data_IF_697763328365
#
_entry.id   IF_697763328365
#
_cell.length_a   1.000
_cell.length_b   1.000
_cell.length_c   1.000
_cell.angle_alpha   90.00
_cell.angle_beta   90.00
_cell.angle_gamma   90.00
#
_symmetry.space_group_name_H-M   'P 1'
#
loop_
_entity.id
_entity.type
_entity.pdbx_description
1 polymer ?
#
# COMPACT_ATOMS: atom_id res chain seq x y z
N UNK A 1 24.41 -10.39 -6.39
CA UNK A 1 23.07 -9.90 -7.66
C UNK A 1 23.07 -8.31 -7.52
N UNK A 2 23.36 -7.45 -8.08
CA UNK A 2 23.61 -5.86 -8.03
C UNK A 2 22.59 -5.41 -8.19
N UNK A 3 21.35 -6.05 -8.33
CA UNK A 3 19.90 -5.33 -9.15
C UNK A 3 19.34 -5.06 -7.85
N UNK A 4 19.05 -4.11 -7.91
CA UNK A 4 17.87 -3.32 -6.87
C UNK A 4 16.66 -3.49 -6.76
N UNK A 5 16.13 -4.17 -5.82
CA UNK A 5 14.87 -4.63 -5.60
C UNK A 5 13.63 -3.91 -6.05
N UNK A 6 13.87 -3.21 -6.52
CA UNK A 6 12.68 -2.10 -6.73
C UNK A 6 12.47 -1.96 -8.92
N UNK A 7 14.06 -2.49 -8.98
CA UNK A 7 14.00 -2.93 -10.76
C UNK A 7 13.19 -4.28 -10.94
N UNK A 8 12.47 -3.89 -12.27
CA UNK A 8 12.18 -5.60 -13.00
C UNK A 8 13.04 -5.66 -14.29
N UNK A 9 13.74 -6.51 -14.61
CA UNK A 9 14.13 -7.15 -15.39
C UNK A 9 13.61 -7.70 -16.61
N UNK A 10 12.80 -6.87 -17.66
CA UNK A 10 11.87 -7.63 -18.53
C UNK A 10 12.24 -8.53 -19.32
N UNK A 11 13.84 -8.30 -20.11
CA UNK A 11 14.06 -8.89 -21.19
C UNK A 11 15.48 -9.07 -21.12
N UNK A 12 16.15 -10.07 -20.97
CA UNK A 12 17.38 -10.35 -21.00
C UNK A 12 18.07 -10.54 -22.82
N UNK A 13 17.26 -11.02 -23.46
CA UNK A 13 17.59 -11.10 -25.08
C UNK A 13 16.25 -10.56 -25.83
N UNK A 14 16.13 -9.96 -26.70
CA UNK A 14 15.28 -9.96 -27.50
C UNK A 14 15.20 -11.68 -28.19
N UNK A 15 13.39 -11.16 -28.50
CA UNK A 15 12.76 -12.70 -29.34
C UNK A 15 12.77 -12.40 -30.47
N UNK A 16 14.12 -12.83 -30.96
CA UNK A 16 14.74 -12.34 -32.26
C UNK A 16 14.77 -14.43 -32.82
N UNK A 17 14.41 -14.53 -34.53
CA UNK A 17 14.66 -15.59 -34.48
C UNK A 17 15.83 -16.21 -34.80
N UNK A 18 16.73 -17.21 -34.41
CA UNK A 18 18.16 -18.27 -34.48
C UNK A 18 19.18 -17.15 -36.14
N UNK A 19 18.43 -17.85 -37.00
CA UNK A 19 18.46 -17.41 -38.03
C UNK A 19 18.49 -16.32 -38.38
N UNK A 20 17.77 -14.93 -37.88
CA UNK A 20 18.15 -13.90 -38.22
C UNK A 20 18.98 -13.14 -37.46
N UNK A 21 20.00 -13.89 -36.76
CA UNK A 21 21.16 -13.43 -35.93
C UNK A 21 22.59 -13.79 -36.55
N UNK A 22 23.29 -12.59 -37.59
CA UNK A 22 24.65 -12.50 -38.01
C UNK A 22 25.43 -12.86 -36.68
N UNK A 23 25.53 -12.50 -35.81
CA UNK A 23 26.95 -11.93 -34.71
C UNK A 23 26.26 -11.73 -33.45
N UNK A 24 26.97 -12.58 -32.07
CA UNK A 24 26.37 -12.56 -31.26
C UNK A 24 25.81 -13.36 -30.13
N UNK A 25 24.61 -13.19 -29.50
CA UNK A 25 24.46 -14.45 -28.73
C UNK A 25 22.95 -15.26 -29.51
N UNK A 26 23.14 -16.47 -29.83
CA UNK A 26 22.12 -17.17 -30.53
C UNK A 26 21.38 -18.08 -29.25
N UNK A 27 21.15 -17.43 -28.55
CA UNK A 27 19.96 -18.03 -27.50
C UNK A 27 18.73 -17.58 -26.94
N UNK A 28 17.80 -18.08 -27.29
CA UNK A 28 16.38 -17.77 -26.88
C UNK A 28 15.89 -17.63 -25.98
N UNK A 29 16.28 -18.81 -24.65
CA UNK A 29 16.06 -18.73 -23.71
C UNK A 29 17.04 -18.85 -22.66
N UNK A 30 17.80 -18.05 -22.92
CA UNK A 30 19.24 -16.93 -21.89
C UNK A 30 18.88 -17.01 -20.82
N UNK A 31 17.45 -16.35 -20.17
CA UNK A 31 16.99 -15.90 -19.29
C UNK A 31 16.51 -17.29 -18.06
N UNK A 32 16.30 -18.19 -18.56
CA UNK A 32 16.18 -19.50 -18.17
C UNK A 32 17.45 -20.01 -17.43
N UNK A 33 18.29 -19.72 -18.95
CA UNK A 33 19.95 -20.33 -18.60
C UNK A 33 20.53 -20.23 -17.01
N UNK A 34 20.39 -18.50 -17.01
CA UNK A 34 20.57 -17.77 -15.88
C UNK A 34 19.74 -17.92 -14.39
N UNK A 35 18.84 -18.34 -14.93
CA UNK A 35 18.22 -18.45 -13.29
C UNK A 35 18.76 -19.82 -12.65
N UNK A 36 18.67 -21.05 -13.79
CA UNK A 36 19.48 -22.30 -13.53
C UNK A 36 20.37 -22.14 -13.15
N UNK A 37 21.54 -21.38 -13.94
CA UNK A 37 23.05 -21.17 -13.23
C UNK A 37 22.71 -20.73 -11.75
N UNK A 38 21.89 -19.42 -11.31
CA UNK A 38 21.97 -18.83 -10.49
C UNK A 38 21.80 -20.16 -9.56
N UNK A 39 20.71 -20.80 -9.49
CA UNK A 39 20.05 -21.39 -8.77
C UNK A 39 21.52 -22.42 -8.18
N UNK A 40 21.92 -23.00 -9.47
CA UNK A 40 22.98 -24.21 -9.37
C UNK A 40 24.32 -23.54 -7.89
N UNK A 41 24.30 -22.04 -8.26
CA UNK A 41 25.48 -21.33 -7.45
C UNK A 41 25.13 -21.10 -6.22
N UNK A 42 23.88 -21.28 -5.71
CA UNK A 42 23.09 -20.87 -4.48
C UNK A 42 22.86 -19.09 -4.37
N UNK A 43 22.85 -18.37 -5.77
CA UNK A 43 22.46 -16.97 -5.67
C UNK A 43 20.67 -16.75 -6.00
N UNK A 44 21.27 -15.40 -5.38
CA UNK A 44 19.24 -14.93 -5.18
C UNK A 44 19.37 -13.63 -6.34
N UNK A 45 18.59 -13.75 -7.10
CA UNK A 45 18.10 -12.21 -7.86
C UNK A 45 16.87 -11.38 -6.87
N UNK A 46 17.66 -10.10 -6.53
CA UNK A 46 16.32 -9.64 -6.10
C UNK A 46 15.22 -8.69 -6.74
N UNK A 47 16.00 -9.08 -8.24
CA UNK A 47 15.06 -8.33 -9.09
C UNK A 47 13.48 -8.78 -9.03
N UNK A 48 12.48 -8.03 -9.45
CA UNK A 48 11.08 -7.98 -9.11
C UNK A 48 10.48 -9.35 -9.61
N UNK A 49 10.92 -9.29 -11.15
CA UNK A 49 10.23 -10.80 -11.36
C UNK A 49 10.88 -12.59 -11.25
N UNK A 50 11.63 -11.96 -10.15
CA UNK A 50 12.06 -13.34 -9.71
C UNK A 50 12.05 -13.58 -8.36
N UNK A 51 11.18 -12.16 -7.94
CA UNK A 51 10.24 -12.54 -6.59
C UNK A 51 8.92 -12.46 -6.30
N UNK A 52 8.39 -12.70 -7.71
CA UNK A 52 6.76 -12.74 -7.90
C UNK A 52 6.29 -14.29 -7.10
N UNK A 53 5.36 -13.37 -6.20
CA UNK A 53 4.78 -14.89 -5.49
C UNK A 53 4.32 -16.08 -6.12
N UNK A 54 3.94 -15.56 -7.37
CA UNK A 54 3.71 -16.87 -8.43
C UNK A 54 2.42 -17.52 -7.90
N UNK A 55 3.11 -19.52 -8.13
CA UNK A 55 1.60 -20.20 -7.32
C UNK A 55 1.86 -20.37 -6.05
N UNK A 56 2.48 -19.75 -5.45
CA UNK A 56 2.32 -19.93 -3.79
C UNK A 56 1.18 -19.50 -3.21
N UNK A 57 0.86 -19.91 -1.90
CA UNK A 57 0.04 -19.52 -1.08
C UNK A 57 0.66 -18.19 -0.35
N UNK A 58 -0.35 -17.43 0.09
CA UNK A 58 -0.27 -16.54 0.59
C UNK A 58 -0.08 -17.05 2.13
N UNK A 59 1.22 -16.10 2.92
CA UNK A 59 1.31 -16.78 4.08
C UNK A 59 1.19 -15.09 5.06
N UNK A 60 0.51 -15.09 5.66
CA UNK A 60 -0.08 -13.51 6.40
C UNK A 60 1.01 -13.56 7.58
N UNK A 61 1.51 -13.91 7.91
CA UNK A 61 2.34 -14.28 9.12
C UNK A 61 3.88 -13.95 8.84
N UNK A 62 3.96 -14.57 7.62
CA UNK A 62 5.16 -14.11 7.11
C UNK A 62 5.32 -13.36 6.45
N UNK A 63 4.43 -11.88 5.87
CA UNK A 63 4.77 -10.76 5.28
C UNK A 63 4.84 -9.33 5.84
N UNK A 64 5.49 -8.38 5.43
CA UNK A 64 5.96 -7.36 5.92
C UNK A 64 5.56 -6.10 4.54
N UNK A 65 5.49 -4.60 5.15
CA UNK A 65 5.70 -4.06 4.59
C UNK A 65 6.82 -3.63 4.84
N UNK A 66 7.24 -2.71 3.26
CA UNK A 66 8.61 -1.94 3.23
C UNK A 66 8.45 -1.22 2.14
N UNK A 67 8.77 0.12 2.42
CA UNK A 67 9.30 1.48 1.48
C UNK A 67 10.50 1.31 1.64
N UNK A 68 11.10 1.43 0.22
CA UNK A 68 12.27 2.20 -0.27
C UNK A 68 12.39 3.01 -1.00
N UNK A 69 13.05 4.12 -1.21
CA UNK A 69 12.77 5.53 -1.58
C UNK A 69 14.23 5.59 -2.04
N UNK A 70 14.26 6.65 -3.80
CA UNK A 70 15.44 6.94 -4.44
C UNK A 70 15.30 7.73 -5.42
N UNK A 71 16.36 8.35 -5.43
CA UNK A 71 16.23 9.44 -6.38
C UNK A 71 16.06 8.89 -8.00
N UNK A 72 15.43 9.78 -9.11
CA UNK A 72 15.27 9.55 -9.96
C UNK A 72 14.95 10.85 -10.95
N UNK A 73 15.66 11.17 -12.34
CA UNK A 73 15.03 12.12 -13.29
C UNK A 73 14.45 13.33 -12.49
N UNK A 74 15.01 14.05 -11.53
CA UNK A 74 15.25 15.04 -10.99
C UNK A 74 13.64 14.55 -10.11
N UNK A 75 13.14 13.78 -9.43
CA UNK A 75 11.92 13.62 -8.96
C UNK A 75 12.52 12.43 -7.55
N UNK A 76 11.39 12.25 -6.12
CA UNK A 76 11.56 11.12 -5.68
C UNK A 76 10.67 10.35 -5.65
N UNK A 77 11.30 8.61 -5.83
CA UNK A 77 10.44 7.68 -6.05
C UNK A 77 10.38 6.70 -4.89
N UNK A 78 9.27 6.61 -4.99
CA UNK A 78 8.82 5.41 -3.60
C UNK A 78 8.58 4.02 -3.56
N UNK A 79 9.06 2.99 -3.86
CA UNK A 79 8.77 1.55 -3.97
C UNK A 79 8.28 1.06 -2.92
N UNK A 80 7.11 1.00 -2.49
CA UNK A 80 6.25 0.72 -1.19
C UNK A 80 5.76 -0.64 -1.82
N UNK A 81 6.17 -1.69 -1.02
CA UNK A 81 5.73 -3.18 -1.26
C UNK A 81 5.31 -3.86 0.44
N UNK A 82 4.79 -5.37 -0.49
CA UNK A 82 4.31 -6.19 0.81
C UNK A 82 5.18 -7.01 0.17
N UNK A 83 6.18 -7.36 0.85
CA UNK A 83 7.38 -8.69 0.89
C UNK A 83 6.82 -9.51 2.31
N UNK A 84 8.04 -11.11 1.82
CA UNK A 84 8.10 -11.99 2.82
C UNK A 84 9.34 -11.41 4.28
N UNK A 85 9.38 -12.09 5.18
CA UNK A 85 9.67 -11.33 6.17
C UNK A 85 12.00 -11.71 5.62
N UNK A 86 12.09 -12.44 4.81
CA UNK A 86 13.19 -12.71 4.42
C UNK A 86 13.51 -11.87 2.80
N UNK A 87 12.11 -11.01 2.77
CA UNK A 87 12.41 -10.59 1.16
C UNK A 87 12.53 -11.27 0.19
N UNK A 88 12.40 -12.40 -0.09
CA UNK A 88 12.45 -13.60 -1.03
C UNK A 88 11.30 -13.54 -2.11
N UNK A 89 10.18 -12.99 -1.02
CA UNK A 89 8.98 -13.33 -2.29
C UNK A 89 8.18 -11.88 -2.14
N UNK A 90 7.83 -11.43 -3.49
CA UNK A 90 7.23 -10.09 -3.23
C UNK A 90 5.74 -10.06 -3.60
N UNK A 91 4.51 -10.26 -2.45
CA UNK A 91 3.43 -10.38 -3.02
C UNK A 91 2.52 -9.37 -3.76
N UNK A 92 2.90 -7.96 -3.99
CA UNK A 92 2.69 -6.60 -4.26
C UNK A 92 3.38 -5.44 -4.05
N UNK A 93 2.59 -4.26 -4.69
CA UNK A 93 3.88 -3.22 -4.52
C UNK A 93 3.26 -2.07 -5.27
N UNK A 94 3.50 -0.63 -5.16
CA UNK A 94 2.87 -0.08 -5.80
C UNK A 94 4.22 0.99 -5.75
N UNK A 95 3.96 1.92 -6.92
CA UNK A 95 5.14 2.85 -7.11
C UNK A 95 5.15 4.52 -6.89
N UNK A 96 4.99 5.04 -6.52
CA UNK A 96 4.68 6.31 -6.32
C UNK A 96 6.27 7.33 -6.59
N UNK A 97 5.49 8.64 -7.67
CA UNK A 97 6.73 9.15 -7.78
C UNK A 97 6.11 10.76 -7.05
N UNK A 98 7.08 11.34 -6.14
CA UNK A 98 6.70 12.81 -5.95
C UNK A 98 7.73 14.02 -6.84
N UNK A 99 7.45 14.39 -7.61
CA UNK A 99 7.90 15.79 -8.58
C UNK A 99 7.28 17.14 -8.37
N UNK A 100 8.39 18.32 -8.03
CA UNK A 100 7.44 19.15 -8.02
C UNK A 100 7.54 19.95 -8.83
N UNK A 101 8.82 19.51 -10.28
CA UNK A 101 8.52 20.25 -11.20
C UNK A 101 8.06 19.08 -12.58
N UNK A 102 6.66 19.48 -11.98
CA UNK A 102 6.44 18.93 -13.71
C UNK A 102 6.04 19.90 -14.46
N UNK A 103 6.09 21.07 -14.60
CA UNK A 103 5.45 21.80 -15.43
C UNK A 103 6.55 21.86 -17.10
N UNK A 104 7.62 21.38 -16.29
CA UNK A 104 8.57 20.70 -17.79
C UNK A 104 7.83 19.25 -18.59
N UNK A 105 7.17 18.27 -17.92
CA UNK A 105 6.50 17.33 -18.21
C UNK A 105 5.10 17.14 -18.60
N UNK A 106 4.32 17.55 -18.02
CA UNK A 106 3.35 17.98 -18.28
C UNK A 106 2.04 18.51 -17.40
N UNK A 107 1.64 19.60 -17.84
CA UNK A 107 0.84 20.58 -17.07
C UNK A 107 -0.23 20.04 -16.09
N UNK A 108 -1.33 18.67 -16.98
CA UNK A 108 -1.86 18.02 -16.11
C UNK A 108 -1.19 17.18 -14.59
N UNK A 109 -0.06 17.76 -14.78
CA UNK A 109 0.25 17.02 -13.63
C UNK A 109 1.23 17.46 -12.29
N UNK A 110 1.17 19.25 -12.35
CA UNK A 110 1.08 19.92 -11.72
C UNK A 110 0.61 19.89 -10.43
N UNK A 111 1.23 19.58 -9.41
CA UNK A 111 0.78 19.71 -7.91
C UNK A 111 0.47 18.02 -7.71
N UNK A 112 0.78 17.62 -8.74
CA UNK A 112 0.36 15.81 -8.29
C UNK A 112 1.31 15.15 -7.99
N UNK A 113 1.09 14.48 -6.94
CA UNK A 113 1.83 13.43 -6.67
C UNK A 113 1.23 11.57 -7.55
N UNK A 114 2.28 10.67 -8.73
CA UNK A 114 2.33 10.28 -9.40
C UNK A 114 2.00 8.98 -9.11
N UNK A 115 0.98 8.05 -9.55
CA UNK A 115 1.32 6.46 -9.11
C UNK A 115 1.08 6.25 -10.43
N UNK A 116 2.69 5.42 -10.50
CA UNK A 116 3.01 4.84 -11.83
C UNK A 116 2.80 3.15 -12.25
N UNK A 117 2.55 2.82 -11.03
CA UNK A 117 2.35 1.32 -11.37
C UNK A 117 1.87 0.91 -9.80
N UNK A 118 0.87 -0.04 -10.07
CA UNK A 118 0.08 -0.90 -8.97
C UNK A 118 -0.07 -2.42 -8.94
N UNK A 119 1.13 -3.44 -8.91
CA UNK A 119 0.21 -4.87 -8.68
C UNK A 119 0.33 -5.47 -7.59
N UNK A 120 -0.34 -6.28 -7.62
CA UNK A 120 -0.79 -7.26 -6.53
C UNK A 120 -0.48 -8.88 -7.09
N UNK A 121 0.55 -9.56 -6.97
CA UNK A 121 0.89 -10.64 -7.24
C UNK A 121 0.18 -11.73 -7.23
N UNK A 122 -0.29 -12.80 -7.95
CA UNK A 122 -1.04 -13.99 -6.98
C UNK A 122 -2.16 -14.54 -8.28
N UNK A 123 -2.80 -16.14 -7.75
CA UNK A 123 -3.39 -16.57 -9.11
C UNK A 123 -4.55 -16.07 -9.42
N UNK A 124 -4.94 -16.20 -10.31
CA UNK A 124 -6.63 -15.42 -10.84
C UNK A 124 -7.24 -16.80 -10.35
N UNK A 125 -7.96 -16.51 -9.44
CA UNK A 125 -9.27 -17.59 -8.86
C UNK A 125 -10.04 -17.38 -9.99
N UNK A 126 -11.20 -18.55 -10.95
CA UNK A 126 -12.11 -18.25 -11.18
C UNK A 126 -13.06 -18.37 -9.99
N UNK A 127 -14.12 -17.09 -10.28
CA UNK A 127 -15.22 -16.96 -9.26
C UNK A 127 -15.58 -18.26 -8.98
N UNK A 128 -15.98 -18.26 -7.77
CA UNK A 128 -16.59 -19.93 -7.19
C UNK A 128 -15.61 -20.52 -6.55
N UNK A 129 -14.51 -20.35 -6.57
CA UNK A 129 -13.53 -21.32 -5.74
C UNK A 129 -12.46 -20.63 -4.35
N UNK A 130 -12.47 -21.38 -3.07
CA UNK A 130 -12.36 -20.74 -1.87
C UNK A 130 -11.33 -19.39 -1.77
N UNK A 131 -11.84 -18.24 -1.48
CA UNK A 131 -11.19 -16.80 -1.47
C UNK A 131 -10.17 -16.80 -0.32
N UNK A 132 -9.86 -17.92 0.43
CA UNK A 132 -8.96 -17.11 1.69
C UNK A 132 -7.70 -17.20 1.37
N UNK A 133 -6.79 -17.70 0.57
CA UNK A 133 -6.03 -18.52 0.39
C UNK A 133 -5.07 -17.34 -0.54
N UNK A 134 -5.83 -16.72 -1.31
CA UNK A 134 -4.93 -15.29 -2.51
C UNK A 134 -4.56 -14.62 -2.25
N UNK A 135 -3.53 -13.98 -2.50
CA UNK A 135 -2.81 -12.63 -2.71
C UNK A 135 -3.34 -11.61 -2.76
N UNK A 136 -4.43 -11.64 -3.87
CA UNK A 136 -5.38 -10.51 -4.31
C UNK A 136 -6.31 -9.90 -3.55
N UNK A 137 -6.90 -10.99 -2.90
CA UNK A 137 -8.43 -10.96 -2.49
C UNK A 137 -7.68 -10.44 -0.70
N UNK A 138 -7.06 -10.15 -0.18
CA UNK A 138 -6.35 -9.74 0.96
C UNK A 138 -6.16 -8.12 1.10
N UNK A 139 -6.33 -7.68 -0.06
CA UNK A 139 -6.71 -5.91 0.28
C UNK A 139 -5.51 -5.51 0.22
N UNK A 140 -4.54 -6.12 -0.20
CA UNK A 140 -3.32 -5.60 -0.29
C UNK A 140 -3.16 -4.48 -1.61
N UNK A 141 -3.94 -4.52 -1.82
CA UNK A 141 -3.89 -3.12 -3.45
C UNK A 141 -4.40 -2.15 -2.82
N UNK A 142 -5.63 -2.15 -1.71
CA UNK A 142 -5.81 -1.01 -0.80
C UNK A 142 -5.23 -0.46 0.29
N UNK A 143 -4.51 -1.63 0.60
CA UNK A 143 -3.18 -1.17 1.79
C UNK A 143 -2.03 -0.22 1.37
N UNK A 144 -1.82 -0.60 0.10
CA UNK A 144 -0.34 0.01 -0.76
C UNK A 144 -1.19 1.22 -1.28
N UNK A 145 -2.31 1.61 -1.54
CA UNK A 145 -2.52 2.95 -2.23
C UNK A 145 -3.04 3.85 -1.10
N UNK A 146 -3.59 3.19 -0.18
CA UNK A 146 -3.74 4.31 0.90
C UNK A 146 -2.12 4.66 1.88
N UNK A 147 -0.98 3.78 1.49
CA UNK A 147 0.14 3.46 2.26
C UNK A 147 0.78 5.43 1.14
N UNK A 148 0.68 5.02 -0.18
CA UNK A 148 1.23 6.05 -1.14
C UNK A 148 0.43 7.43 -1.05
N UNK A 149 -0.65 6.92 -0.71
CA UNK A 149 -1.77 8.48 -0.49
C UNK A 149 -1.02 9.41 0.49
N UNK A 150 -1.01 8.56 1.89
CA UNK A 150 -0.57 9.04 3.25
C UNK A 150 1.48 9.32 3.01
N UNK A 151 1.63 8.39 1.77
CA UNK A 151 3.14 9.35 1.87
C UNK A 151 3.67 10.56 1.05
N UNK A 152 2.61 10.45 -0.04
CA UNK A 152 2.18 12.21 -0.55
C UNK A 152 1.52 13.18 -0.34
N UNK A 153 0.92 12.80 1.07
CA UNK A 153 0.62 13.94 1.99
C UNK A 153 1.24 14.02 2.54
N UNK A 154 1.78 13.65 3.56
CA UNK A 154 3.15 13.85 4.66
C UNK A 154 4.54 14.52 3.90
N UNK A 155 3.81 14.61 2.41
CA UNK A 155 5.53 15.40 1.66
C UNK A 155 4.77 16.56 0.78
N UNK A 156 3.65 16.51 1.25
CA UNK A 156 3.01 18.29 0.98
C UNK A 156 1.91 18.44 -0.53
N UNK A 157 2.00 17.07 -0.91
CA UNK A 157 1.19 16.71 -1.99
C UNK A 157 -0.44 16.62 -1.37
N UNK A 158 -1.38 16.81 -1.93
CA UNK A 158 -3.02 17.03 -1.47
C UNK A 158 -3.42 16.92 -3.24
N UNK A 159 -2.96 16.52 -4.16
CA UNK A 159 -3.59 15.90 -5.76
C UNK A 159 -2.68 14.86 -6.04
N UNK A 160 -2.92 13.52 -6.15
CA UNK A 160 -2.60 12.18 -6.38
C UNK A 160 -3.60 12.36 -8.38
N UNK A 161 -2.60 11.50 -8.71
CA UNK A 161 -2.83 11.07 -10.39
C UNK A 161 -2.03 9.63 -10.38
N UNK A 162 -2.99 9.03 -11.18
CA UNK A 162 -2.93 7.59 -11.63
C UNK A 162 -2.81 7.35 -12.91
N UNK A 163 -1.30 6.65 -13.87
CA UNK A 163 -1.36 5.76 -14.43
C UNK A 163 -2.50 4.56 -14.66
N UNK A 164 -3.33 4.89 -15.18
CA UNK A 164 -4.47 3.40 -14.91
C UNK A 164 -4.51 2.76 -16.55
N UNK A 165 -4.62 1.46 -16.70
CA UNK A 165 -4.86 0.63 -17.89
C UNK A 165 -6.65 0.93 -17.53
N UNK A 166 -7.57 1.16 -18.99
CA UNK A 166 -8.82 1.05 -19.24
C UNK A 166 -9.67 0.07 -17.96
N UNK A 167 -9.12 -1.33 -18.43
CA UNK A 167 -10.05 -2.00 -17.78
C UNK A 167 -9.53 -2.39 -16.24
N UNK A 168 -9.22 -1.36 -15.46
CA UNK A 168 -9.15 -1.15 -13.85
C UNK A 168 -9.61 -0.23 -13.73
N UNK A 169 -9.91 0.80 -14.00
CA UNK A 169 -10.50 2.21 -13.92
C UNK A 169 -11.56 2.41 -12.84
N UNK A 170 -12.63 1.27 -12.86
CA UNK A 170 -13.78 1.12 -11.93
C UNK A 170 -13.21 0.71 -10.77
N UNK A 171 -12.02 0.08 -10.41
CA UNK A 171 -11.05 0.01 -8.90
C UNK A 171 -10.77 1.09 -8.73
N UNK A 172 -10.43 2.03 -9.32
CA UNK A 172 -10.10 3.56 -8.63
C UNK A 172 -10.82 4.60 -8.51
N UNK A 173 -12.21 4.52 -9.14
CA UNK A 173 -13.55 5.03 -9.15
C UNK A 173 -14.41 4.51 -7.63
N UNK A 174 -14.22 3.54 -7.39
CA UNK A 174 -14.56 3.19 -6.18
C UNK A 174 -13.72 3.38 -4.93
N UNK A 175 -12.65 4.53 -5.22
CA UNK A 175 -11.84 4.95 -4.58
C UNK A 175 -11.90 6.14 -4.29
N UNK A 176 -12.79 6.71 -4.64
CA UNK A 176 -13.56 8.32 -5.23
C UNK A 176 -11.97 8.90 -6.29
N UNK A 177 -11.67 8.31 -6.70
CA UNK A 177 -10.81 8.70 -8.26
C UNK A 177 -11.44 9.14 -9.51
N UNK A 178 -11.25 10.06 -9.91
CA UNK A 178 -12.23 10.63 -11.24
C UNK A 178 -11.54 10.38 -11.97
N UNK A 179 -11.68 9.92 -13.86
CA UNK A 179 -10.95 10.08 -14.87
C UNK A 179 -10.87 12.08 -15.03
N UNK A 180 -9.84 12.49 -15.52
CA UNK A 180 -9.67 13.62 -16.11
C UNK A 180 -8.41 13.48 -16.64
N UNK A 181 -7.99 13.92 -17.93
CA UNK A 181 -6.60 14.53 -18.99
C UNK A 181 -5.89 12.92 -19.01
N UNK A 182 -6.77 11.86 -19.40
CA UNK A 182 -5.92 10.56 -19.21
C UNK A 182 -5.65 9.95 -17.87
N UNK A 183 -5.59 10.30 -17.10
CA UNK A 183 -5.17 9.80 -15.33
C UNK A 183 -6.71 9.54 -14.64
N UNK A 184 -6.59 9.24 -13.65
CA UNK A 184 -7.20 8.70 -12.44
C UNK A 184 -7.06 9.96 -11.19
N UNK A 185 -7.77 10.70 -11.27
CA UNK A 185 -6.43 12.04 -10.22
C UNK A 185 -8.25 12.23 -9.06
N UNK A 186 -7.20 12.32 -7.78
CA UNK A 186 -8.55 12.52 -6.56
C UNK A 186 -7.67 13.46 -5.63
N UNK A 187 -8.21 14.23 -5.10
CA UNK A 187 -7.53 15.19 -4.25
C UNK A 187 -7.57 14.87 -3.00
N UNK A 188 -6.29 14.63 -2.14
CA UNK A 188 -6.40 13.79 -0.16
C UNK A 188 -6.31 15.18 0.27
N UNK A 189 -6.75 14.76 1.69
CA UNK A 189 -6.87 15.76 2.63
C UNK A 189 -6.62 14.90 3.77
N UNK A 190 -6.40 15.71 4.99
CA UNK A 190 -6.19 15.38 6.50
C UNK A 190 -6.79 14.13 6.89
N UNK A 191 -8.57 14.32 6.45
CA UNK A 191 -9.61 13.35 6.85
C UNK A 191 -9.34 12.49 6.49
N UNK A 192 -9.05 11.84 5.08
CA UNK A 192 -8.48 10.51 4.67
C UNK A 192 -7.54 9.67 6.14
N UNK A 193 -6.78 9.97 6.43
CA UNK A 193 -6.01 9.59 7.24
C UNK A 193 -6.62 9.61 8.88
N UNK A 194 -7.15 10.58 9.27
CA UNK A 194 -8.00 10.57 10.10
C UNK A 194 -8.78 9.67 11.08
N UNK A 195 -9.48 8.49 10.14
CA UNK A 195 -10.67 7.90 10.38
C UNK A 195 -10.04 6.90 11.79
N UNK A 196 -8.90 6.29 11.90
CA UNK A 196 -8.52 5.76 12.52
C UNK A 196 -8.25 6.07 13.83
N UNK A 197 -7.56 7.29 14.23
CA UNK A 197 -7.47 8.16 15.18
C UNK A 197 -8.48 8.32 16.31
N UNK A 198 -9.65 8.97 15.33
CA UNK A 198 -10.58 9.86 16.32
C UNK A 198 -11.24 8.43 16.96
N UNK A 199 -11.79 7.53 16.20
CA UNK A 199 -12.12 6.31 17.16
C UNK A 199 -11.09 5.28 18.07
N UNK A 200 -9.99 5.84 18.17
CA UNK A 200 -9.22 5.45 19.20
C UNK A 200 -9.05 6.42 20.38
N UNK A 201 -9.06 7.44 19.99
CA UNK A 201 -9.33 8.98 21.02
C UNK A 201 -10.93 8.99 21.57
N UNK A 202 -11.94 8.52 20.41
CA UNK A 202 -13.19 8.54 21.27
C UNK A 202 -13.23 7.31 22.23
N UNK A 203 -12.92 6.34 21.88
CA UNK A 203 -12.51 4.91 22.77
C UNK A 203 -11.87 5.28 23.91
N UNK A 204 -10.85 5.91 24.02
CA UNK A 204 -9.78 6.26 25.38
C UNK A 204 -11.06 7.58 26.08
N UNK A 205 -11.17 8.65 25.63
CA UNK A 205 -12.21 9.18 26.20
C UNK A 205 -13.52 8.76 27.17
N UNK A 206 -14.13 7.89 26.44
CA UNK A 206 -14.93 6.96 26.85
C UNK A 206 -14.44 6.26 28.09
N UNK A 207 -13.66 5.66 28.07
CA UNK A 207 -12.86 4.85 29.06
C UNK A 207 -12.41 5.31 30.24
N UNK A 208 -12.05 6.72 29.98
CA UNK A 208 -11.17 7.71 30.72
C UNK A 208 -13.05 8.26 31.70
N UNK A 209 -13.83 8.49 30.98
CA UNK A 209 -15.17 8.94 31.42
C UNK A 209 -15.72 7.97 32.34
N UNK A 210 -16.12 6.41 31.77
CA UNK A 210 -16.34 5.66 32.71
C UNK A 210 -15.76 4.95 33.99
N UNK A 211 -14.71 5.59 33.73
CA UNK A 211 -13.30 5.22 35.08
C UNK A 211 -13.23 6.09 35.48
N UNK A 212 -13.34 7.69 35.55
CA UNK A 212 -13.65 8.91 36.13
C UNK A 212 -15.63 8.63 36.91
N UNK A 213 -16.42 8.23 36.29
CA UNK A 213 -17.86 8.27 36.93
C UNK A 213 -17.47 6.75 38.41
N UNK A 214 -16.29 5.97 38.00
CA UNK A 214 -16.04 5.13 38.93
C UNK A 214 -15.77 5.49 40.13
N UNK A 215 -15.07 5.81 40.17
CA UNK A 215 -14.01 7.06 40.93
C UNK A 215 -15.21 8.02 41.85
N UNK A 216 -15.52 8.17 40.98
CA UNK A 216 -17.17 9.56 41.83
C UNK A 216 -17.83 9.08 42.60
N UNK A 217 -18.10 7.56 42.22
CA UNK A 217 -18.85 6.62 42.99
C UNK A 217 -18.51 5.74 44.46
N UNK A 218 -17.42 6.13 44.77
CA UNK A 218 -16.71 5.20 45.47
C UNK A 218 -15.98 6.47 46.51
N UNK A 219 -16.58 6.73 47.54
CA UNK A 219 -16.20 7.07 48.58
C UNK A 219 -14.36 7.58 49.34
N UNK A 220 -14.54 7.88 50.24
CA UNK A 220 -13.09 8.00 50.77
C UNK A 220 -12.47 6.77 51.88
N UNK A 221 -13.92 6.31 51.79
CA UNK A 221 -13.37 5.03 52.34
C UNK A 221 -13.83 3.77 52.05
N UNK A 222 -13.66 4.06 50.30
CA UNK A 222 -13.74 3.01 49.29
C UNK A 222 -14.95 1.80 49.71
N UNK A 223 -15.78 2.72 49.61
CA UNK A 223 -17.67 2.10 49.69
C UNK A 223 -18.49 2.29 48.93
N UNK A 224 -18.86 1.86 48.34
CA UNK A 224 -20.00 2.18 46.87
C UNK A 224 -21.33 3.48 47.08
N UNK A 225 -20.75 4.65 47.16
CA UNK A 225 -22.25 5.60 46.91
C UNK A 225 -23.23 5.00 46.61
N UNK A 226 -24.88 4.72 47.69
CA UNK A 226 -25.46 4.36 46.61
C UNK A 226 -26.09 5.39 46.11
N UNK A 227 -25.97 4.71 44.46
CA UNK A 227 -26.63 5.53 43.22
C UNK A 227 -28.13 6.22 43.64
N UNK A 228 -28.65 7.24 43.53
CA UNK A 228 -30.02 7.95 43.79
C UNK A 228 -30.99 7.16 42.77
N UNK A 229 -31.88 6.52 42.92
CA UNK A 229 -32.78 6.03 42.55
C UNK A 229 -33.39 6.82 41.33
N UNK A 230 -33.06 8.26 40.98
CA UNK A 230 -34.31 9.63 40.31
C UNK A 230 -32.88 9.63 39.49
N UNK A 231 -32.80 9.47 37.88
CA UNK A 231 -31.81 9.64 36.99
C UNK A 231 -32.41 11.19 36.37
N UNK A 232 -33.31 12.01 37.14
CA UNK A 232 -32.63 13.26 37.09
C UNK A 232 -32.01 14.54 37.54
N UNK A 233 -31.51 13.63 38.93
CA UNK A 233 -30.64 14.29 39.75
C UNK A 233 -28.83 14.58 38.45
N UNK A 234 -28.89 13.15 38.25
CA UNK A 234 -27.64 12.95 37.59
C UNK A 234 -27.48 13.82 36.29
N UNK A 235 -28.17 14.49 35.47
CA UNK A 235 -28.54 15.95 34.58
C UNK A 235 -27.98 16.75 34.76
N UNK A 236 -28.46 17.13 36.54
CA UNK A 236 -28.24 18.77 37.27
C UNK A 236 -26.44 18.77 37.40
N UNK A 237 -26.31 17.59 38.20
CA UNK A 237 -24.76 17.74 38.56
C UNK A 237 -23.74 17.52 37.39
N UNK A 238 -24.16 17.49 36.42
CA UNK A 238 -23.11 17.25 35.06
C UNK A 238 -23.12 18.91 34.21
N UNK A 239 -24.58 19.75 34.47
CA UNK A 239 -24.68 21.01 33.58
C UNK A 239 -23.95 21.99 34.59
N UNK A 240 -23.01 21.88 35.24
CA UNK A 240 -21.85 23.03 35.61
C UNK A 240 -20.32 22.54 35.54
N UNK A 241 -20.11 21.84 34.42
CA UNK A 241 -19.05 21.74 33.88
C UNK A 241 -18.64 22.02 32.60
N UNK A 242 -19.60 22.81 31.99
CA UNK A 242 -19.53 23.29 30.52
C UNK A 242 -19.64 24.59 30.64
#
# INVERSE_FOLDING_TARGET
>A
TRIPPYIRVNRVVRDVPHKSIDGGLRCSNLRQLIDDKMRREGLKSSCIRNREVKLRDFDSDNIKNKVRSYESSGGQEYFISYESKDESILYGFIRLRLNKNWEDVSEHLHNHALIQELHVYGSHTNVGKNLNKNTQHQGLGKKLLKQAEKIAYDNNFTKMAIISGVGVREYYEKRGYGLSDGYMKRTINHMDFMSNRIIDWSILIFAIMVVMSFVIIMDDNGQFNKVPANSTELFDTLGFMF
#
